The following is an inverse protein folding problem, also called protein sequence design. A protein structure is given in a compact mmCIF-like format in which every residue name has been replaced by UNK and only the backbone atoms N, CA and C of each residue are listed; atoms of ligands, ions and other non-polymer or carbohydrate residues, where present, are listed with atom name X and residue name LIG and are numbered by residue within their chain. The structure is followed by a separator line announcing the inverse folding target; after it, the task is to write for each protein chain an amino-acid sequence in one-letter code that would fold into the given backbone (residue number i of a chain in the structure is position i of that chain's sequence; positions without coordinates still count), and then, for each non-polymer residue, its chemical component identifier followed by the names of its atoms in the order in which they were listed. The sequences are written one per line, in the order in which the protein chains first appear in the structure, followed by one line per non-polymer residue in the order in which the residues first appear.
data_IF_317304552011
#
_entry.id   IF_317304552011
#
_cell.length_a   1.000
_cell.length_b   1.000
_cell.length_c   1.000
_cell.angle_alpha   90.00
_cell.angle_beta   90.00
_cell.angle_gamma   90.00
#
_symmetry.space_group_name_H-M   'P 1'
#
loop_
_entity.id
_entity.type
_entity.pdbx_description
1 polymer ?
#
# COMPACT_ATOMS: atom_id res chain seq x y z
N UNK A 1 -0.99 31.22 -12.49
CA UNK A 1 -0.36 30.21 -11.64
C UNK A 1 -1.28 28.61 -11.57
N UNK A 2 -1.06 27.67 -11.56
CA UNK A 2 -1.47 26.61 -11.72
C UNK A 2 -0.65 26.11 -10.37
N UNK A 3 -1.39 25.51 -9.80
CA UNK A 3 -0.83 24.43 -8.78
C UNK A 3 -1.61 23.47 -8.44
N UNK A 4 -1.28 21.96 -8.16
CA UNK A 4 -1.19 20.83 -8.54
C UNK A 4 -0.98 20.35 -7.60
N UNK A 5 -1.75 19.28 -6.55
CA UNK A 5 -1.99 18.64 -5.28
C UNK A 5 -2.15 17.51 -5.31
N UNK A 6 -1.33 16.61 -5.17
CA UNK A 6 -1.92 15.16 -5.41
C UNK A 6 -1.66 14.73 -4.07
N UNK A 7 -2.66 13.76 -3.41
CA UNK A 7 -2.70 12.81 -2.14
C UNK A 7 -3.53 13.47 -1.48
N UNK A 8 -4.66 15.27 -1.88
CA UNK A 8 -5.14 16.01 -1.16
C UNK A 8 -5.98 15.87 -0.10
N UNK A 9 -6.81 14.49 0.00
CA UNK A 9 -6.86 14.25 1.76
C UNK A 9 -6.16 14.05 2.95
N UNK A 10 -4.94 14.75 2.38
CA UNK A 10 -4.04 14.71 3.81
C UNK A 10 -3.63 16.48 3.86
N UNK A 11 -4.54 17.05 3.38
CA UNK A 11 -4.83 18.44 3.24
C UNK A 11 -6.20 18.55 4.42
N UNK A 12 -5.78 19.38 5.76
CA UNK A 12 -6.96 19.36 6.73
C UNK A 12 -7.53 20.97 7.00
N UNK A 13 -8.96 21.30 7.06
CA UNK A 13 -9.51 22.32 7.30
C UNK A 13 -8.90 22.69 8.82
N UNK A 14 -8.57 21.69 9.27
CA UNK A 14 -8.02 22.26 11.03
C UNK A 14 -6.37 23.27 10.69
N UNK A 15 -6.67 24.56 11.22
CA UNK A 15 -5.71 25.39 10.96
C UNK A 15 -4.24 25.33 11.83
N UNK A 16 -4.67 24.83 13.19
CA UNK A 16 -3.55 24.21 14.26
C UNK A 16 -3.06 22.70 13.86
N UNK A 17 -3.70 22.48 12.83
CA UNK A 17 -3.07 20.57 12.70
C UNK A 17 -2.39 20.25 11.26
N UNK A 18 -2.61 21.45 10.58
CA UNK A 18 -1.84 21.18 9.21
C UNK A 18 -1.52 22.11 8.46
N UNK A 19 -0.24 22.31 8.70
CA UNK A 19 0.74 22.91 7.78
C UNK A 19 0.45 23.26 6.55
N UNK A 20 0.20 22.21 5.83
CA UNK A 20 -0.40 22.12 4.60
C UNK A 20 -1.64 22.64 3.77
N UNK A 21 -2.94 22.70 5.09
CA UNK A 21 -3.49 23.38 5.18
C UNK A 21 -3.71 24.57 5.23
N UNK A 22 -2.70 25.05 5.88
CA UNK A 22 -2.25 26.53 5.52
C UNK A 22 -2.06 27.43 4.70
N UNK A 23 -0.96 26.35 3.84
CA UNK A 23 -0.84 26.67 2.83
C UNK A 23 -1.68 27.03 1.35
N UNK A 24 -1.96 25.78 1.17
CA UNK A 24 -3.78 25.52 0.70
C UNK A 24 -4.56 26.96 1.04
N UNK A 25 -5.02 27.06 1.76
CA UNK A 25 -5.96 28.17 2.11
C UNK A 25 -5.39 29.72 1.84
N UNK A 26 -3.79 29.84 2.02
CA UNK A 26 -3.27 31.01 1.51
C UNK A 26 -3.19 31.55 0.23
N UNK A 27 -3.06 30.37 -0.37
CA UNK A 27 -2.87 30.18 -1.74
C UNK A 27 -4.65 30.62 -2.46
N UNK A 28 -5.00 30.35 -1.73
CA UNK A 28 -6.90 30.04 -2.41
C UNK A 28 -7.14 31.32 -1.96
N UNK A 29 -6.83 32.29 -0.67
CA UNK A 29 -7.48 33.15 -0.72
C UNK A 29 -6.35 34.49 -0.66
N UNK A 30 -5.27 34.19 -1.37
CA UNK A 30 -4.24 35.24 -1.53
C UNK A 30 -3.53 35.51 -2.84
N UNK A 31 -3.81 34.57 -3.75
CA UNK A 31 -3.54 34.63 -5.09
C UNK A 31 -4.33 34.63 -6.13
N UNK A 32 -4.13 34.84 -7.09
CA UNK A 32 -4.80 34.49 -8.65
C UNK A 32 -4.84 33.43 -8.97
N UNK A 33 -4.03 31.99 -8.26
CA UNK A 33 -3.42 30.35 -8.83
C UNK A 33 -4.79 29.61 -8.36
N UNK A 34 -4.73 29.00 -9.91
CA UNK A 34 -5.74 27.69 -9.97
C UNK A 34 -5.58 26.70 -9.51
N UNK A 35 -6.14 25.84 -8.49
CA UNK A 35 -5.89 24.86 -7.91
C UNK A 35 -6.26 23.95 -8.56
N UNK A 36 -5.58 22.47 -8.81
CA UNK A 36 -6.01 21.27 -8.64
C UNK A 36 -5.61 20.45 -7.94
N UNK A 37 -6.92 20.01 -7.00
CA UNK A 37 -6.84 18.89 -5.97
C UNK A 37 -6.96 17.60 -7.08
N UNK A 38 -6.03 16.60 -6.65
CA UNK A 38 -6.07 15.15 -6.76
C UNK A 38 -6.38 14.25 -5.77
N UNK A 39 -7.26 13.42 -5.75
CA UNK A 39 -7.03 12.38 -4.39
C UNK A 39 -7.83 10.81 -4.93
N UNK A 40 -7.19 9.81 -4.57
CA UNK A 40 -8.11 8.21 -5.06
C UNK A 40 -9.16 8.13 -3.38
N UNK A 41 -9.43 8.78 -2.45
CA UNK A 41 -10.77 9.22 -1.82
C UNK A 41 -10.58 10.59 -1.53
N UNK A 42 -11.84 11.04 -1.24
CA UNK A 42 -12.04 12.83 -0.87
C UNK A 42 -12.52 12.25 0.70
N UNK A 43 -11.97 11.83 1.53
CA UNK A 43 -12.49 11.09 2.60
C UNK A 43 -11.22 10.72 3.50
N UNK A 44 -10.93 11.69 4.76
CA UNK A 44 -9.95 11.17 5.62
C UNK A 44 -9.99 10.04 6.59
N UNK A 45 -11.08 9.99 6.78
CA UNK A 45 -10.84 8.44 7.85
C UNK A 45 -11.49 8.75 9.44
N UNK A 46 -11.49 10.67 9.81
CA UNK A 46 -11.55 11.27 10.57
C UNK A 46 -12.73 11.96 10.74
N UNK A 47 -13.33 12.80 11.79
CA UNK A 47 -14.07 13.76 11.62
C UNK A 47 -13.94 15.37 11.25
N UNK A 48 -12.49 15.54 10.78
CA UNK A 48 -11.77 16.51 10.54
C UNK A 48 -12.30 16.88 9.20
N UNK A 49 -13.00 17.72 8.30
CA UNK A 49 -13.27 17.88 6.84
C UNK A 49 -11.81 17.97 5.85
N UNK A 50 -11.63 17.86 5.09
CA UNK A 50 -10.57 17.98 3.86
C UNK A 50 -10.39 19.64 3.76
N UNK A 51 -11.66 20.45 3.21
CA UNK A 51 -11.73 21.62 3.41
C UNK A 51 -12.86 22.17 4.60
N UNK A 52 -13.00 23.52 4.71
CA UNK A 52 -14.22 24.30 4.85
C UNK A 52 -14.83 24.19 4.01
N UNK A 53 -16.24 24.40 4.06
CA UNK A 53 -17.32 24.46 3.19
C UNK A 53 -16.79 25.76 2.63
N UNK A 54 -16.80 26.69 2.58
CA UNK A 54 -16.58 28.22 2.14
C UNK A 54 -15.44 27.87 1.22
N UNK A 55 -14.41 27.02 1.03
CA UNK A 55 -13.24 26.33 0.37
C UNK A 55 -13.84 25.78 -0.50
N UNK A 56 -14.11 24.78 0.29
CA UNK A 56 -14.71 23.45 -1.37
C UNK A 56 -16.26 24.08 -2.47
N UNK A 57 -16.48 25.06 -1.91
CA UNK A 57 -17.81 25.59 -2.96
C UNK A 57 -16.99 26.49 -3.89
N UNK A 58 -15.69 26.76 -3.93
CA UNK A 58 -14.88 27.19 -4.64
C UNK A 58 -14.07 26.59 -6.07
N UNK A 59 -14.81 24.92 -5.14
CA UNK A 59 -13.73 23.78 -6.49
C UNK A 59 -15.11 23.33 -7.60
N UNK A 60 -14.49 23.05 -8.90
CA UNK A 60 -15.48 22.24 -9.52
C UNK A 60 -15.66 20.73 -8.66
N UNK A 61 -16.11 20.08 -8.36
CA UNK A 61 -15.60 18.21 -8.48
C UNK A 61 -15.50 17.69 -10.10
N UNK A 62 -14.79 16.90 -10.03
CA UNK A 62 -14.44 16.05 -11.59
C UNK A 62 -14.65 15.12 -10.89
N UNK A 63 -15.83 13.70 -10.87
CA UNK A 63 -15.09 12.28 -9.93
C UNK A 63 -14.85 11.23 -10.52
N UNK A 64 -14.50 10.50 -11.03
CA UNK A 64 -14.29 9.09 -11.71
C UNK A 64 -14.03 7.83 -10.65
N UNK A 65 -15.36 7.31 -10.54
CA UNK A 65 -15.20 6.05 -9.46
C UNK A 65 -14.38 4.69 -9.76
N UNK A 66 -14.84 4.50 -8.97
CA UNK A 66 -14.09 2.92 -8.65
C UNK A 66 -14.40 2.33 -10.21
N UNK A 67 -15.68 2.14 -10.40
CA UNK A 67 -16.22 1.54 -11.17
C UNK A 67 -16.56 1.54 -12.34
N UNK A 68 -15.93 2.72 -12.88
CA UNK A 68 -15.41 3.51 -13.87
C UNK A 68 -14.14 3.19 -14.36
N UNK A 69 -13.37 3.05 -13.54
CA UNK A 69 -12.24 2.71 -13.58
C UNK A 69 -11.94 1.41 -13.89
N UNK A 70 -12.20 0.54 -13.02
CA UNK A 70 -12.59 -0.92 -13.11
C UNK A 70 -12.99 -1.67 -14.79
N UNK A 71 -13.77 -0.82 -15.14
CA UNK A 71 -14.52 -1.41 -16.29
C UNK A 71 -13.66 -0.40 -17.99
N UNK A 72 -12.94 0.33 -17.19
CA UNK A 72 -12.06 0.75 -18.33
C UNK A 72 -10.59 -0.55 -18.53
N UNK A 73 -9.88 -1.13 -18.03
CA UNK A 73 -8.70 -1.99 -17.50
C UNK A 73 -9.50 -2.74 -19.09
N UNK A 74 -8.58 -3.14 -19.57
CA UNK A 74 -8.60 -4.04 -20.97
C UNK A 74 -7.81 -5.21 -20.25
N UNK A 75 -6.85 -5.33 -19.64
CA UNK A 75 -6.75 -6.69 -18.81
C UNK A 75 -6.64 -7.33 -18.07
N UNK A 76 -7.45 -6.33 -16.70
CA UNK A 76 -8.08 -7.07 -15.26
C UNK A 76 -9.48 -8.05 -16.04
N UNK A 77 -9.21 -9.33 -16.05
CA UNK A 77 -9.99 -10.72 -16.34
C UNK A 77 -11.36 -10.51 -14.93
N UNK A 78 -10.68 -10.38 -13.43
CA UNK A 78 -11.37 -10.39 -12.46
C UNK A 78 -10.98 -10.08 -11.46
N UNK A 79 -12.13 -9.15 -10.75
CA UNK A 79 -11.29 -8.83 -8.80
C UNK A 79 -12.26 -9.78 -8.15
N UNK A 80 -12.01 -10.23 -7.45
CA UNK A 80 -12.26 -11.00 -5.99
C UNK A 80 -11.83 -10.28 -4.68
N UNK A 81 -12.53 -9.79 -3.78
CA UNK A 81 -12.57 -9.52 -2.68
C UNK A 81 -12.87 -10.68 -1.54
N UNK A 82 -12.17 -10.89 -0.59
CA UNK A 82 -12.12 -11.54 0.52
C UNK A 82 -12.23 -11.42 1.62
N UNK A 83 -13.08 -12.04 2.69
CA UNK A 83 -13.00 -11.92 4.14
C UNK A 83 -12.45 -12.62 4.90
N UNK A 84 -11.45 -13.32 5.28
CA UNK A 84 -10.80 -13.92 5.87
C UNK A 84 -11.41 -14.18 7.56
N UNK A 85 -11.66 -14.45 8.36
CA UNK A 85 -11.79 -14.59 9.96
C UNK A 85 -11.33 -15.70 10.92
N UNK A 86 -10.66 -15.12 11.18
CA UNK A 86 -9.72 -16.04 12.30
C UNK A 86 -9.39 -15.82 13.61
N UNK A 87 -8.99 -16.59 14.59
CA UNK A 87 -9.33 -16.73 15.96
C UNK A 87 -7.60 -16.56 16.67
N UNK A 88 -7.53 -15.75 17.22
CA UNK A 88 -5.86 -15.82 17.71
C UNK A 88 -5.45 -14.80 17.07
N UNK A 89 -3.94 -15.06 16.62
CA UNK A 89 -3.13 -14.27 16.07
C UNK A 89 -3.08 -13.98 14.33
N UNK A 90 -3.27 -13.21 13.70
CA UNK A 90 -3.15 -12.86 11.83
C UNK A 90 -1.81 -14.09 11.60
N UNK A 91 -0.63 -13.60 12.29
CA UNK A 91 -0.22 -14.21 11.74
C UNK A 91 0.09 -16.03 12.10
N UNK A 92 -1.01 -16.84 12.73
CA UNK A 92 -1.21 -18.01 13.06
C UNK A 92 -2.20 -18.79 11.52
N UNK A 93 -3.15 -17.55 11.21
CA UNK A 93 -3.84 -17.71 10.36
C UNK A 93 -3.94 -17.57 8.53
N UNK A 94 -2.25 -17.02 8.40
CA UNK A 94 -1.87 -16.93 6.94
C UNK A 94 -1.58 -17.55 6.59
N UNK A 95 -1.36 -18.95 6.76
CA UNK A 95 -1.17 -20.29 5.83
C UNK A 95 -2.63 -20.92 5.52
N UNK A 96 -3.41 -20.01 5.99
CA UNK A 96 -5.04 -20.73 5.34
C UNK A 96 -5.44 -19.72 3.95
N UNK A 97 -4.69 -18.79 4.28
CA UNK A 97 -5.23 -18.03 2.58
C UNK A 97 -3.95 -17.83 1.84
N UNK A 98 -2.70 -17.94 2.15
CA UNK A 98 -1.79 -17.71 1.01
C UNK A 98 -1.42 -18.99 -0.13
N UNK A 99 -1.70 -18.41 -0.98
CA UNK A 99 -1.51 -19.62 -1.87
C UNK A 99 0.13 -19.25 -2.60
N UNK A 100 1.10 -19.75 -2.67
CA UNK A 100 2.21 -19.71 -3.18
C UNK A 100 2.44 -19.55 -4.81
N UNK A 101 1.16 -20.36 -5.71
CA UNK A 101 1.15 -20.17 -6.74
C UNK A 101 1.13 -18.47 -7.02
N UNK A 102 0.55 -17.77 -6.33
CA UNK A 102 -0.07 -16.27 -6.68
C UNK A 102 0.99 -15.85 -6.46
N UNK A 103 1.31 -14.53 -7.11
CA UNK A 103 2.59 -13.18 -6.90
C UNK A 103 1.59 -12.25 -5.80
N UNK A 104 2.56 -12.15 -4.70
CA UNK A 104 1.28 -11.93 -3.22
C UNK A 104 2.07 -11.20 -2.64
N UNK A 105 1.16 -9.81 -2.67
CA UNK A 105 1.51 -8.18 -1.85
C UNK A 105 0.99 -8.89 -0.38
N UNK A 106 1.98 -8.70 0.61
CA UNK A 106 1.30 -9.16 2.60
C UNK A 106 1.74 -7.71 3.10
N UNK A 107 0.55 -7.03 3.18
CA UNK A 107 0.25 -6.03 3.86
C UNK A 107 0.33 -6.32 5.70
N UNK A 108 1.65 -6.44 6.33
CA UNK A 108 1.39 -5.94 7.79
C UNK A 108 0.91 -4.97 8.61
N UNK A 109 0.16 -4.94 9.55
CA UNK A 109 0.19 -4.04 10.47
C UNK A 109 1.00 -3.20 10.94
N UNK A 110 0.75 -1.68 11.31
CA UNK A 110 1.84 -0.94 11.72
C UNK A 110 1.90 -1.47 13.32
N UNK A 111 3.34 -1.22 13.64
CA UNK A 111 3.38 -1.39 15.11
C UNK A 111 2.42 -0.92 16.02
N UNK A 112 1.50 0.06 16.02
CA UNK A 112 0.86 0.70 16.66
C UNK A 112 -0.32 -0.14 17.31
N UNK A 113 -0.74 -0.95 15.87
CA UNK A 113 -2.03 -1.82 15.74
C UNK A 113 -1.75 -2.09 17.31
N UNK A 114 -3.24 -2.63 17.72
CA UNK A 114 -3.41 -3.69 18.63
C UNK A 114 -3.11 -5.07 18.66
N UNK A 115 -3.09 -5.13 17.15
CA UNK A 115 -2.87 -6.67 16.90
C UNK A 115 -1.24 -7.01 16.54
N UNK A 116 -0.67 -6.01 16.24
CA UNK A 116 0.91 -5.90 16.07
C UNK A 116 2.01 -6.98 17.52
N UNK A 117 2.73 -7.31 16.91
CA UNK A 117 3.87 -7.73 18.12
C UNK A 117 4.39 -6.53 18.71
N UNK A 118 4.03 -5.65 18.19
CA UNK A 118 5.17 -4.28 18.63
C UNK A 118 6.76 -4.21 17.95
N UNK A 119 7.00 -5.64 17.16
CA UNK A 119 8.46 -5.95 17.12
C UNK A 119 7.93 -6.51 15.01
N UNK A 120 7.62 -5.24 13.97
CA UNK A 120 8.34 -5.37 12.94
C UNK A 120 8.75 -6.24 12.43
N UNK A 121 10.30 -6.62 12.54
CA UNK A 121 10.91 -7.67 12.18
C UNK A 121 10.86 -9.03 12.80
N UNK A 122 10.39 -9.77 14.23
CA UNK A 122 9.79 -10.68 14.37
C UNK A 122 8.26 -10.74 13.82
N UNK A 123 7.30 -9.97 13.72
CA UNK A 123 6.16 -10.42 12.01
C UNK A 123 6.26 -10.86 11.47
N UNK A 124 7.75 -10.14 10.45
CA UNK A 124 8.17 -10.70 9.02
C UNK A 124 8.77 -12.22 9.36
N UNK A 125 9.43 -12.12 10.57
CA UNK A 125 10.19 -14.03 10.57
C UNK A 125 9.16 -14.35 10.91
N UNK A 126 7.73 -14.59 11.45
CA UNK A 126 7.03 -14.94 11.70
C UNK A 126 6.59 -15.61 10.44
N UNK A 127 5.94 -14.33 9.51
CA UNK A 127 5.27 -14.79 8.49
C UNK A 127 6.53 -15.51 7.07
N UNK A 128 7.31 -15.35 7.03
CA UNK A 128 8.79 -15.59 6.67
C UNK A 128 8.80 -17.54 7.14
N UNK A 129 8.61 -17.66 8.17
CA UNK A 129 8.52 -19.15 9.21
C UNK A 129 7.33 -20.07 8.57
N UNK A 130 6.26 -19.55 8.51
CA UNK A 130 4.92 -20.29 8.07
C UNK A 130 4.90 -20.11 6.41
N UNK A 131 5.65 -19.40 5.59
CA UNK A 131 5.64 -19.64 4.30
C UNK A 131 6.89 -20.72 3.79
N UNK A 132 7.61 -21.22 4.50
CA UNK A 132 9.01 -21.60 4.05
C UNK A 132 10.26 -21.80 4.81
N UNK A 133 10.96 -22.17 4.45
CA UNK A 133 12.29 -22.60 5.25
C UNK A 133 13.86 -21.59 4.23
N UNK A 134 14.09 -20.62 5.58
CA UNK A 134 14.80 -19.64 4.99
C UNK A 134 16.22 -20.49 3.98
N UNK A 135 16.54 -20.22 2.85
CA UNK A 135 17.89 -21.05 2.20
C UNK A 135 18.92 -19.36 1.61
N UNK A 136 18.59 -18.50 1.89
CA UNK A 136 19.40 -17.40 1.53
C UNK A 136 18.89 -16.15 1.50
N UNK A 137 19.80 -15.22 1.29
CA UNK A 137 20.04 -13.99 0.53
C UNK A 137 20.79 -13.70 -0.53
N UNK A 138 19.85 -13.15 -1.67
CA UNK A 138 20.64 -12.93 -2.75
C UNK A 138 21.61 -11.06 -2.61
N UNK A 139 22.36 -10.84 -3.61
CA UNK A 139 22.91 -9.45 -3.32
C UNK A 139 22.36 -8.84 -3.57
N UNK A 140 20.90 -8.79 -4.79
CA UNK A 140 19.78 -7.79 -4.71
C UNK A 140 19.01 -7.66 -3.40
N UNK A 141 19.26 -8.35 -2.44
CA UNK A 141 18.22 -8.33 -0.90
C UNK A 141 16.95 -9.35 -0.65
N UNK A 142 17.02 -10.24 -2.04
CA UNK A 142 15.98 -10.67 -2.13
C UNK A 142 16.48 -12.41 -1.41
N UNK A 143 15.29 -12.68 -0.67
CA UNK A 143 15.34 -13.67 0.39
C UNK A 143 15.07 -15.05 -0.89
N UNK A 144 15.64 -16.20 -0.43
CA UNK A 144 14.51 -17.33 -0.65
C UNK A 144 14.32 -18.52 -0.11
N UNK A 145 13.20 -18.52 0.06
CA UNK A 145 12.58 -19.93 0.74
C UNK A 145 11.76 -21.20 0.68
N UNK A 146 12.16 -21.99 0.82
CA UNK A 146 11.61 -23.01 0.01
C UNK A 146 10.20 -23.75 1.39
N UNK A 147 9.65 -23.60 0.39
CA UNK A 147 8.20 -24.43 0.92
C UNK A 147 8.09 -25.67 0.98
N UNK A 148 7.28 -26.50 1.63
CA UNK A 148 7.02 -28.10 2.26
C UNK A 148 7.05 -28.94 1.00
N UNK A 149 6.42 -28.19 -0.18
CA UNK A 149 6.48 -29.02 -1.52
C UNK A 149 7.61 -28.95 -2.24
N UNK A 150 8.86 -27.91 -1.46
CA UNK A 150 10.02 -28.32 -2.25
C UNK A 150 10.24 -26.97 -3.60
N UNK A 151 9.35 -26.04 -3.50
CA UNK A 151 9.52 -25.00 -4.54
C UNK A 151 10.14 -24.33 -3.97
N UNK A 152 11.27 -23.15 -4.78
CA UNK A 152 11.51 -21.81 -3.81
C UNK A 152 11.32 -20.50 -4.15
N UNK A 153 10.14 -19.66 -3.55
CA UNK A 153 9.72 -18.55 -3.49
C UNK A 153 10.84 -17.12 -3.38
N UNK A 154 10.65 -16.48 -3.88
CA UNK A 154 11.81 -15.00 -4.01
C UNK A 154 10.97 -14.29 -3.50
N UNK A 155 11.38 -13.77 -2.11
CA UNK A 155 10.84 -12.83 -1.14
C UNK A 155 11.50 -11.38 -0.86
N UNK A 156 10.81 -10.07 -1.21
CA UNK A 156 11.00 -9.15 -1.08
C UNK A 156 10.58 -8.71 0.63
N UNK A 157 11.32 -8.31 1.35
CA UNK A 157 11.44 -7.32 2.94
C UNK A 157 11.41 -6.24 2.76
N UNK A 158 10.32 -5.61 2.46
CA UNK A 158 10.47 -4.01 2.56
C UNK A 158 9.87 -3.09 3.90
N UNK A 159 9.63 -4.40 5.07
CA UNK A 159 9.74 -3.64 6.38
C UNK A 159 11.04 -3.66 6.70
N UNK A 160 11.91 -4.18 6.76
CA UNK A 160 13.21 -4.07 7.50
C UNK A 160 14.38 -2.65 6.68
N UNK A 161 13.55 -1.44 7.82
CA UNK A 161 14.79 -0.59 7.39
C UNK A 161 16.34 -0.11 7.72
N UNK A 162 16.65 -1.43 8.87
CA UNK A 162 17.88 -1.67 9.70
C UNK A 162 18.97 -0.95 8.64
N UNK A 163 19.45 -1.12 7.58
CA UNK A 163 19.83 -1.01 6.59
C UNK A 163 19.47 0.07 5.60
N UNK A 164 19.36 1.05 5.53
CA UNK A 164 19.25 2.23 4.42
C UNK A 164 19.89 1.49 3.14
N UNK A 165 21.37 0.95 2.93
CA UNK A 165 21.41 0.44 1.58
C UNK A 165 21.14 -0.68 0.77
N UNK A 166 21.23 -1.70 1.73
CA UNK A 166 20.39 -2.42 1.11
C UNK A 166 18.81 -2.56 1.27
N UNK A 167 18.04 -1.93 1.87
CA UNK A 167 16.78 -1.21 1.37
C UNK A 167 16.93 -0.85 -0.02
N UNK A 168 17.64 0.31 -0.04
CA UNK A 168 18.07 0.86 -1.50
C UNK A 168 18.14 0.19 -2.67
N UNK A 169 18.92 -0.74 -2.38
CA UNK A 169 19.22 -1.46 -3.59
C UNK A 169 18.34 -2.41 -3.93
N UNK A 170 17.09 -3.30 -2.73
CA UNK A 170 16.09 -4.24 -2.79
C UNK A 170 15.06 -2.83 -3.74
N UNK A 171 14.68 -1.36 -3.55
CA UNK A 171 13.92 -0.78 -4.01
C UNK A 171 14.32 -0.83 -5.76
N UNK A 172 15.40 -0.52 -5.77
CA UNK A 172 16.22 -0.52 -7.15
C UNK A 172 16.07 -1.60 -7.80
N UNK A 173 16.10 -2.84 -7.28
CA UNK A 173 15.50 -4.09 -8.37
C UNK A 173 14.20 -4.66 -8.70
N UNK A 174 13.60 -4.16 -7.28
CA UNK A 174 12.25 -4.08 -7.01
C UNK A 174 12.16 -3.28 -8.69
N UNK A 175 12.10 -2.16 -8.89
CA UNK A 175 11.45 -1.19 -9.86
C UNK A 175 12.54 -1.46 -11.20
N UNK A 176 13.47 -1.90 -11.09
CA UNK A 176 14.12 -2.29 -12.29
C UNK A 176 13.78 -3.26 -13.16
N UNK A 177 13.83 -4.48 -12.56
CA UNK A 177 13.84 -5.96 -12.59
C UNK A 177 12.74 -6.67 -12.44
N UNK A 178 11.69 -6.40 -11.34
CA UNK A 178 10.24 -7.14 -10.99
C UNK A 178 9.58 -6.51 -11.32
N UNK A 179 9.67 -4.91 -12.05
CA UNK A 179 8.65 -4.79 -12.71
C UNK A 179 8.65 -4.93 -14.10
N UNK A 180 9.48 -5.67 -14.63
CA UNK A 180 9.64 -5.81 -16.06
C UNK A 180 9.48 -7.84 -16.45
N UNK A 181 9.83 -8.33 -15.20
CA UNK A 181 10.60 -10.22 -15.03
C UNK A 181 9.22 -10.92 -14.01
N UNK A 182 8.25 -11.61 -14.86
CA UNK A 182 7.33 -12.15 -13.65
C UNK A 182 8.01 -12.58 -12.53
N UNK A 183 8.89 -13.51 -12.73
CA UNK A 183 10.01 -14.57 -11.92
C UNK A 183 10.68 -13.61 -11.10
N UNK A 184 10.82 -12.58 -11.38
CA UNK A 184 11.84 -11.81 -10.26
C UNK A 184 11.31 -12.15 -8.44
N UNK A 185 9.98 -11.84 -8.57
CA UNK A 185 9.63 -12.17 -6.92
C UNK A 185 7.77 -12.60 -7.03
N UNK A 186 8.23 -13.54 -5.98
CA UNK A 186 7.21 -14.20 -5.66
C UNK A 186 6.38 -13.48 -4.56
N UNK A 187 7.06 -12.73 -3.53
CA UNK A 187 6.31 -12.33 -2.37
C UNK A 187 7.27 -10.67 -2.12
N UNK A 188 5.84 -9.89 -1.89
CA UNK A 188 6.58 -8.74 -1.26
C UNK A 188 5.90 -8.45 -0.23
N UNK A 189 6.50 -8.36 1.28
CA UNK A 189 5.76 -7.84 2.50
C UNK A 189 6.18 -6.34 2.88
N UNK A 190 5.21 -5.18 2.86
CA UNK A 190 5.08 -4.27 3.06
C UNK A 190 4.61 -3.55 4.01
N UNK A 191 5.02 -3.00 5.18
CA UNK A 191 4.35 -1.89 5.90
C UNK A 191 3.67 -0.79 5.49
N UNK A 192 2.50 -0.53 6.20
CA UNK A 192 1.48 0.29 5.70
C UNK A 192 2.14 1.44 4.75
N UNK A 193 3.17 1.65 5.33
CA UNK A 193 4.15 3.31 4.52
C UNK A 193 4.68 2.65 3.17
N UNK A 194 5.21 1.70 2.67
CA UNK A 194 5.27 0.88 1.60
C UNK A 194 4.76 1.47 0.78
N UNK A 195 3.66 2.23 0.59
CA UNK A 195 2.84 2.39 -0.30
C UNK A 195 2.43 3.10 -1.59
N UNK A 196 3.75 3.76 -1.14
CA UNK A 196 4.17 5.16 -1.73
C UNK A 196 5.18 4.58 -2.77
N UNK A 197 5.30 4.63 -4.10
CA UNK A 197 6.42 4.57 -4.78
C UNK A 197 6.97 3.14 -5.51
N UNK A 198 6.12 2.31 -5.34
CA UNK A 198 6.38 1.41 -5.60
C UNK A 198 5.41 0.35 -6.59
N UNK A 199 5.24 0.10 -7.73
CA UNK A 199 4.61 -0.53 -8.85
C UNK A 199 5.16 -1.92 -8.89
N UNK A 200 4.14 -2.82 -8.72
CA UNK A 200 4.32 -4.12 -9.32
C UNK A 200 3.32 -4.31 -9.89
N UNK A 201 3.66 -4.89 -11.51
CA UNK A 201 1.82 -4.77 -12.41
C UNK A 201 2.29 -6.75 -12.30
N UNK A 202 2.84 -7.39 -11.67
CA UNK A 202 2.28 -8.82 -11.49
C UNK A 202 2.01 -9.25 -10.14
N UNK A 203 1.65 -8.46 -9.93
CA UNK A 203 0.88 -8.47 -8.25
C UNK A 203 -0.81 -9.01 -8.89
N UNK A 204 -0.74 -10.55 -7.86
CA UNK A 204 -1.58 -11.35 -8.35
C UNK A 204 -2.97 -11.64 -7.34
N UNK A 205 -2.05 -11.02 -6.27
CA UNK A 205 -2.79 -11.69 -4.38
C UNK A 205 -2.39 -10.18 -3.67
N UNK A 206 -3.48 -9.89 -3.18
CA UNK A 206 -2.88 -8.57 -1.95
C UNK A 206 -3.73 -8.95 -0.77
N UNK A 207 -2.80 -9.74 0.18
CA UNK A 207 -3.35 -9.95 1.36
C UNK A 207 -3.06 -8.77 2.37
N UNK A 208 -3.94 -8.22 2.99
CA UNK A 208 -4.29 -7.16 4.00
C UNK A 208 -4.49 -7.43 5.65
N UNK A 209 -3.45 -8.06 6.14
CA UNK A 209 -3.32 -8.67 7.42
C UNK A 209 -3.70 -7.69 8.66
N UNK A 210 -4.63 -8.48 9.49
CA UNK A 210 -4.70 -7.96 10.92
C UNK A 210 -5.68 -6.47 10.61
N UNK A 211 -6.10 -6.34 12.00
CA UNK A 211 -7.00 -5.18 12.27
C UNK A 211 -7.12 -3.62 11.63
N UNK A 212 -7.75 -3.22 10.15
CA UNK A 212 -7.25 -2.09 9.65
C UNK A 212 -8.32 -0.83 10.85
N UNK A 213 -8.23 0.31 11.39
CA UNK A 213 -8.77 1.04 12.04
C UNK A 213 -9.52 2.33 10.80
N UNK A 214 -8.65 2.60 9.61
CA UNK A 214 -8.38 3.26 8.74
C UNK A 214 -8.86 2.53 7.84
N UNK A 215 -10.69 2.78 7.29
CA UNK A 215 -11.33 2.39 5.86
C UNK A 215 -10.71 3.22 4.87
N UNK A 216 -10.08 4.66 5.01
CA UNK A 216 -9.25 5.04 3.85
C UNK A 216 -7.97 4.28 3.39
N UNK A 217 -7.73 3.60 4.28
CA UNK A 217 -6.32 2.95 3.67
C UNK A 217 -6.85 1.75 3.61
N UNK A 218 -7.86 0.66 3.83
CA UNK A 218 -8.21 0.02 3.20
C UNK A 218 -8.88 0.10 1.56
N UNK A 219 -9.25 1.51 1.07
CA UNK A 219 -9.68 1.54 0.16
C UNK A 219 -8.44 1.75 -0.78
N UNK A 220 -7.10 2.77 0.01
CA UNK A 220 -6.24 2.71 -0.66
C UNK A 220 -5.88 1.50 -1.71
N UNK A 221 -5.30 0.08 -0.55
CA UNK A 221 -4.77 -0.97 -0.97
C UNK A 221 -5.62 -1.45 -2.24
N UNK A 222 -6.85 -1.50 -1.89
CA UNK A 222 -7.90 -2.25 -2.99
C UNK A 222 -7.62 -1.69 -4.15
N UNK A 223 -8.06 -0.29 -4.48
CA UNK A 223 -7.93 0.66 -5.77
C UNK A 223 -6.30 0.56 -6.09
N UNK A 224 -5.00 0.59 -5.19
CA UNK A 224 -3.74 0.04 -5.90
C UNK A 224 -3.54 -0.84 -6.46
N UNK A 225 -4.36 -2.21 -6.04
CA UNK A 225 -3.67 -3.51 -6.82
C UNK A 225 -4.15 -3.75 -7.90
N UNK A 226 -5.12 -3.59 -7.94
CA UNK A 226 -5.54 -3.77 -9.96
C UNK A 226 -5.27 -2.96 -10.58
N UNK A 227 -4.05 -3.40 -11.81
CA UNK A 227 -3.93 -2.12 -12.82
C UNK A 227 -3.71 -2.90 -13.92
N UNK A 228 -4.29 -2.46 -14.97
CA UNK A 228 -4.21 -2.19 -16.29
C UNK A 228 -2.37 -2.53 -16.96
N UNK A 229 -1.94 -4.02 -16.92
CA UNK A 229 -0.56 -3.76 -17.27
C UNK A 229 -0.62 -4.06 -18.72
#
# INVERSE_FOLDING_TARGET
TLVAIDEFHHVSADKDSSRLGQVVHEIMSGSDAHVVAMTGSYFRGDSVPVLMPEDEEKFTPVTFNYYDQLNGYKHLKSLGIGHHFYQGRYTDAIHEVFDPDLKTLIHIPSVNSSESTKDKIEEVNKILDLIGIFEGKEESGIMRLRTPDGRVLRVADLVDDSDLMARSNLLGYLGQVAAKDKDAVDVIIALGMAKEGFDWPFAEHALTVGHRSSFTEVIQIIVREPRDA
#
